data_IF_552404293759
#
_entry.id   IF_552404293759
#
_cell.length_a   1.000
_cell.length_b   1.000
_cell.length_c   1.000
_cell.angle_alpha   90.00
_cell.angle_beta   90.00
_cell.angle_gamma   90.00
#
_symmetry.space_group_name_H-M   'P 1'
#
loop_
_entity.id
_entity.type
_entity.pdbx_description
1 polymer ?
#
# COMPACT_ATOMS: atom_id res chain seq x y z
N UNK A 1 -9.79 -18.95 -22.01
CA UNK A 1 -9.47 -18.15 -23.64
C UNK A 1 -9.79 -16.85 -23.52
N UNK A 2 -9.41 -15.85 -23.67
CA UNK A 2 -9.73 -13.96 -23.34
C UNK A 2 -9.67 -14.07 -25.04
N UNK A 3 -10.63 -13.53 -25.71
CA UNK A 3 -10.69 -12.94 -27.02
C UNK A 3 -10.78 -11.37 -27.15
N UNK A 4 -9.82 -10.80 -26.99
CA UNK A 4 -9.59 -9.28 -27.46
C UNK A 4 -10.44 -8.94 -28.68
N UNK A 5 -11.38 -7.98 -28.23
CA UNK A 5 -12.33 -7.15 -28.75
C UNK A 5 -11.36 -5.88 -29.28
N UNK A 6 -10.89 -5.66 -30.42
CA UNK A 6 -10.79 -4.76 -31.16
C UNK A 6 -11.80 -3.34 -31.47
N UNK A 7 -11.91 -2.67 -31.03
CA UNK A 7 -12.03 -1.29 -31.03
C UNK A 7 -11.45 -0.56 -31.58
N UNK A 8 -11.58 -0.26 -32.93
CA UNK A 8 -11.19 0.39 -34.13
C UNK A 8 -11.45 1.97 -33.74
N UNK A 9 -10.64 2.90 -33.23
CA UNK A 9 -10.36 4.38 -33.07
C UNK A 9 -10.38 4.62 -34.54
N UNK A 10 -11.26 5.22 -35.36
CA UNK A 10 -11.48 6.33 -36.31
C UNK A 10 -10.16 7.13 -36.05
N UNK A 11 -9.62 7.63 -36.88
CA UNK A 11 -8.48 8.27 -37.26
C UNK A 11 -8.52 9.32 -38.31
N UNK A 12 -9.30 10.53 -38.09
CA UNK A 12 -9.55 11.43 -39.01
C UNK A 12 -8.25 12.21 -39.04
N UNK A 13 -8.14 12.56 -39.78
CA UNK A 13 -6.84 13.33 -40.72
C UNK A 13 -6.79 14.85 -40.22
N UNK A 14 -7.91 15.41 -39.35
CA UNK A 14 -7.88 16.11 -38.57
C UNK A 14 -7.12 16.28 -37.42
N UNK A 15 -7.31 14.97 -36.62
CA UNK A 15 -6.62 14.96 -35.50
C UNK A 15 -5.41 14.26 -35.17
N UNK A 16 -4.45 14.09 -36.26
CA UNK A 16 -3.26 13.92 -36.86
C UNK A 16 -2.38 15.40 -37.14
N UNK A 17 -3.17 16.09 -37.87
CA UNK A 17 -2.91 17.88 -37.73
C UNK A 17 -2.56 18.12 -36.45
N UNK A 18 -3.17 17.98 -35.38
CA UNK A 18 -3.42 19.07 -34.63
C UNK A 18 -2.62 18.35 -33.52
N UNK A 19 -2.50 16.87 -33.41
CA UNK A 19 -1.46 16.65 -32.45
C UNK A 19 0.41 16.86 -33.15
N UNK A 20 0.24 16.96 -34.60
CA UNK A 20 2.14 17.28 -35.05
C UNK A 20 2.69 18.42 -34.96
N UNK A 21 1.54 19.53 -34.71
CA UNK A 21 1.22 20.66 -34.53
C UNK A 21 2.11 20.63 -32.52
N UNK A 22 1.99 19.70 -32.14
CA UNK A 22 2.01 19.31 -30.16
C UNK A 22 3.39 18.89 -30.08
N UNK A 23 3.28 17.83 -30.70
CA UNK A 23 4.72 16.88 -30.63
C UNK A 23 5.98 17.27 -31.01
N UNK A 24 5.96 18.13 -31.92
CA UNK A 24 7.24 18.72 -33.15
C UNK A 24 8.45 19.66 -32.66
N UNK A 25 8.47 19.38 -31.40
CA UNK A 25 9.81 20.66 -30.77
C UNK A 25 10.03 20.01 -28.99
N UNK A 26 11.22 19.81 -29.16
CA UNK A 26 11.51 20.09 -27.67
C UNK A 26 10.93 21.17 -26.73
N UNK A 27 10.03 20.86 -26.28
CA UNK A 27 9.43 22.15 -25.26
C UNK A 27 10.35 22.02 -23.87
N UNK A 28 11.36 23.17 -23.69
CA UNK A 28 12.12 23.77 -22.78
C UNK A 28 10.85 23.54 -21.55
N UNK A 29 11.40 23.61 -20.23
CA UNK A 29 10.63 23.50 -19.17
C UNK A 29 10.08 25.14 -18.53
N UNK A 30 11.02 25.72 -19.34
CA UNK A 30 10.78 27.49 -19.25
C UNK A 30 9.15 28.07 -20.49
N UNK A 31 9.92 27.32 -21.71
CA UNK A 31 8.46 27.53 -22.33
C UNK A 31 7.50 26.47 -22.48
N UNK A 32 7.17 25.63 -21.53
CA UNK A 32 5.79 24.68 -20.50
C UNK A 32 5.10 25.77 -19.91
N UNK A 33 6.08 26.09 -18.85
CA UNK A 33 5.44 27.31 -18.42
C UNK A 33 5.13 28.54 -18.92
N UNK A 34 5.59 29.24 -19.64
CA UNK A 34 5.29 30.04 -20.24
C UNK A 34 3.85 30.09 -21.38
N UNK A 35 3.87 28.52 -21.94
CA UNK A 35 2.50 28.32 -22.65
C UNK A 35 1.65 27.54 -21.88
N UNK A 36 1.61 27.33 -20.41
CA UNK A 36 0.66 26.69 -20.32
C UNK A 36 -0.14 28.29 -18.99
N UNK A 37 0.39 29.16 -19.21
CA UNK A 37 -0.11 30.27 -18.69
C UNK A 37 -0.37 30.63 -17.19
N UNK A 38 0.36 30.40 -16.47
CA UNK A 38 0.76 30.18 -15.31
C UNK A 38 0.84 32.11 -15.11
N UNK A 39 1.98 32.54 -15.72
CA UNK A 39 2.09 33.70 -15.46
C UNK A 39 1.65 35.01 -16.05
N UNK A 40 -0.01 34.70 -16.77
CA UNK A 40 -0.44 36.04 -17.23
C UNK A 40 -2.34 35.68 -17.39
N UNK A 41 -2.35 34.53 -17.29
CA UNK A 41 -3.86 34.00 -17.76
C UNK A 41 -4.51 33.86 -16.66
N UNK A 42 -4.36 33.53 -15.25
CA UNK A 42 -5.12 33.27 -13.97
C UNK A 42 -5.45 34.55 -13.95
N UNK A 43 -5.17 35.58 -13.72
CA UNK A 43 -6.05 36.48 -13.41
C UNK A 43 -6.66 37.29 -14.28
N UNK A 44 -6.81 37.06 -15.38
CA UNK A 44 -7.82 37.40 -16.46
C UNK A 44 -9.13 35.88 -16.85
N UNK A 45 -8.99 35.04 -16.38
CA UNK A 45 -10.16 34.00 -16.21
C UNK A 45 -10.76 34.17 -14.90
N UNK A 46 -10.10 34.24 -14.05
CA UNK A 46 -10.86 34.85 -12.56
C UNK A 46 -11.73 36.13 -12.56
N UNK A 47 -12.26 37.46 -14.18
CA UNK A 47 -12.63 38.38 -14.12
C UNK A 47 -13.90 37.84 -14.98
N UNK A 48 -13.96 36.50 -15.43
CA UNK A 48 -15.19 35.90 -16.23
C UNK A 48 -15.95 35.59 -15.20
N UNK A 49 -15.62 34.48 -14.65
CA UNK A 49 -16.33 33.64 -13.41
C UNK A 49 -17.29 34.34 -12.71
N UNK A 50 -18.78 33.95 -12.63
CA UNK A 50 -19.90 34.58 -11.85
C UNK A 50 -19.01 34.87 -10.31
N UNK A 51 -18.85 35.80 -10.11
CA UNK A 51 -18.36 35.55 -8.40
C UNK A 51 -19.32 34.67 -7.27
N UNK A 52 -20.35 34.45 -7.41
CA UNK A 52 -21.18 34.09 -6.47
C UNK A 52 -20.92 32.22 -6.60
N UNK A 53 -20.32 31.81 -7.15
CA UNK A 53 -19.96 30.43 -6.84
C UNK A 53 -18.92 29.84 -6.26
N UNK A 54 -18.04 30.59 -5.99
CA UNK A 54 -16.81 30.21 -4.81
C UNK A 54 -17.89 30.37 -3.55
N UNK A 55 -18.39 28.86 -3.24
CA UNK A 55 -18.16 28.14 -2.14
C UNK A 55 -16.94 28.71 -1.11
N UNK A 56 -16.84 29.70 -0.44
CA UNK A 56 -15.96 29.52 0.45
C UNK A 56 -15.54 28.44 0.98
N UNK A 57 -14.87 27.42 0.83
CA UNK A 57 -14.24 26.04 1.07
C UNK A 57 -13.95 26.63 2.65
N UNK A 58 -14.91 26.72 3.65
CA UNK A 58 -14.55 26.66 4.90
C UNK A 58 -13.30 25.77 5.11
N UNK A 59 -12.17 26.23 5.95
CA UNK A 59 -11.16 25.74 6.07
C UNK A 59 -11.31 24.30 7.05
N UNK A 60 -11.04 23.58 6.86
CA UNK A 60 -11.32 22.81 7.44
C UNK A 60 -10.64 22.90 8.82
N UNK A 61 -10.97 22.97 10.57
CA UNK A 61 -9.93 23.03 11.87
C UNK A 61 -8.91 21.89 11.35
N UNK A 62 -7.75 23.07 11.94
CA UNK A 62 -6.24 22.20 11.66
C UNK A 62 -7.04 20.80 12.35
N UNK A 63 -6.36 19.82 11.93
CA UNK A 63 -6.52 18.38 12.62
C UNK A 63 -5.49 18.14 13.41
N UNK A 64 -5.79 17.45 14.35
CA UNK A 64 -4.69 17.57 15.50
C UNK A 64 -4.44 15.91 15.62
N UNK A 65 -3.57 15.89 14.57
CA UNK A 65 -3.31 14.17 14.11
C UNK A 65 -1.99 13.97 15.67
N UNK A 66 -2.17 12.66 16.07
CA UNK A 66 -1.13 12.23 17.12
C UNK A 66 -0.42 11.20 15.88
N UNK A 67 1.01 11.53 16.50
CA UNK A 67 2.31 11.17 15.38
C UNK A 67 2.15 10.09 16.62
N UNK A 68 2.39 8.73 16.17
CA UNK A 68 2.79 7.50 16.94
C UNK A 68 4.22 7.07 15.68
N UNK A 69 5.02 7.07 16.44
CA UNK A 69 6.47 5.86 15.74
C UNK A 69 6.20 5.04 15.77
N UNK A 70 6.62 3.47 14.68
CA UNK A 70 6.22 2.28 14.53
C UNK A 70 7.50 2.16 13.63
N UNK A 71 7.08 0.91 13.58
CA UNK A 71 8.06 0.32 12.77
C UNK A 71 7.41 -0.64 11.36
N UNK A 72 7.47 -0.67 10.00
CA UNK A 72 7.37 -0.74 9.03
C UNK A 72 7.53 -2.67 9.38
N UNK A 73 6.71 -3.30 8.93
CA UNK A 73 6.03 -4.96 8.80
C UNK A 73 6.37 -5.84 7.59
N UNK A 74 6.67 -4.75 6.83
CA UNK A 74 7.02 -5.86 5.10
C UNK A 74 8.53 -6.63 5.32
N UNK A 75 9.52 -6.17 5.77
CA UNK A 75 10.56 -6.81 6.17
C UNK A 75 10.95 -6.74 7.18
N UNK A 76 12.85 -7.61 7.01
CA UNK A 76 13.91 -7.59 8.69
C UNK A 76 14.46 -6.11 8.35
N UNK A 77 14.49 -4.97 7.08
CA UNK A 77 15.27 -4.09 7.30
C UNK A 77 14.29 -3.20 8.81
N UNK A 78 13.09 -2.92 9.06
CA UNK A 78 12.59 -2.44 10.47
C UNK A 78 12.56 -1.21 10.20
N UNK A 79 12.43 -0.73 9.14
CA UNK A 79 12.54 1.07 8.39
C UNK A 79 11.52 1.61 9.66
N UNK A 80 11.49 2.51 10.16
CA UNK A 80 10.81 3.56 11.60
C UNK A 80 9.79 4.17 10.35
N UNK A 81 8.86 4.41 10.97
CA UNK A 81 7.44 4.88 10.33
C UNK A 81 6.79 6.06 11.16
N UNK A 82 6.55 6.72 11.07
CA UNK A 82 5.51 7.69 11.91
C UNK A 82 3.69 7.65 11.30
N UNK A 83 3.15 7.03 11.89
CA UNK A 83 1.94 6.79 11.94
C UNK A 83 1.20 8.16 12.38
N UNK A 84 0.19 8.56 11.14
CA UNK A 84 -0.53 9.79 11.59
C UNK A 84 -1.99 9.74 11.92
N UNK A 85 -2.71 9.35 13.13
CA UNK A 85 -3.63 8.72 13.57
C UNK A 85 -4.58 10.11 14.16
N UNK A 86 -5.57 9.85 13.73
CA UNK A 86 -7.05 10.69 14.15
C UNK A 86 -8.45 9.85 14.92
N UNK A 87 -8.59 9.97 15.70
CA UNK A 87 -9.36 9.47 16.76
C UNK A 87 -9.10 7.65 16.76
N UNK A 88 -7.99 6.72 16.91
CA UNK A 88 -7.64 5.73 16.71
C UNK A 88 -7.75 5.24 15.01
N UNK A 89 -7.81 6.06 14.30
CA UNK A 89 -7.83 5.34 12.44
C UNK A 89 -6.42 6.22 12.37
N UNK A 90 -5.36 4.91 11.71
CA UNK A 90 -4.68 5.57 10.81
C UNK A 90 -4.63 5.97 9.51
N UNK A 91 -4.51 6.96 9.68
CA UNK A 91 -5.31 8.19 8.38
C UNK A 91 -3.78 8.32 7.57
N UNK A 92 -2.71 9.07 8.01
CA UNK A 92 -1.61 9.13 7.39
C UNK A 92 -0.28 8.70 7.84
N UNK A 93 1.03 8.71 7.03
CA UNK A 93 2.43 8.19 7.41
C UNK A 93 3.11 9.33 6.71
N UNK A 94 4.15 9.37 7.78
CA UNK A 94 5.57 9.64 7.62
C UNK A 94 7.10 9.03 7.64
N UNK A 95 7.83 9.01 6.52
CA UNK A 95 9.24 8.10 7.35
C UNK A 95 9.58 8.50 8.42
N UNK A 96 10.33 7.73 9.27
CA UNK A 96 10.95 7.95 10.36
C UNK A 96 12.53 9.20 9.78
N UNK A 97 12.76 9.93 10.42
CA UNK A 97 13.31 11.00 9.91
C UNK A 97 14.82 10.85 10.28
N UNK A 98 14.48 10.76 11.95
CA UNK A 98 15.55 10.52 12.97
C UNK A 98 15.99 9.19 13.17
N UNK A 99 15.09 8.14 12.13
CA UNK A 99 15.79 6.86 12.22
C UNK A 99 17.45 6.40 11.63
N UNK A 100 18.02 5.81 12.50
CA UNK A 100 18.66 5.74 11.90
C UNK A 100 18.89 4.18 10.60
N UNK A 101 17.96 3.53 10.56
CA UNK A 101 17.72 2.17 9.49
C UNK A 101 17.41 3.22 8.33
N UNK A 102 16.86 3.90 8.45
CA UNK A 102 16.19 4.11 7.05
C UNK A 102 16.08 5.75 6.87
N UNK A 103 17.05 7.07 7.87
CA UNK A 103 16.86 8.10 7.35
C UNK A 103 16.13 9.16 6.17
N UNK A 104 14.69 8.77 7.35
CA UNK A 104 13.67 9.47 6.37
C UNK A 104 13.26 9.03 5.12
N UNK A 105 13.72 8.01 4.72
CA UNK A 105 13.28 7.33 3.23
C UNK A 105 11.92 5.85 3.80
N UNK A 106 11.35 5.96 2.10
CA UNK A 106 10.80 4.73 2.60
C UNK A 106 10.84 3.64 1.01
N UNK A 107 10.82 2.36 1.12
CA UNK A 107 10.75 1.92 -0.36
C UNK A 107 9.00 1.97 -0.47
N UNK A 108 8.64 1.66 -1.66
CA UNK A 108 7.33 1.57 -1.94
C UNK A 108 6.74 0.78 -1.47
N UNK A 109 7.04 -0.09 -0.77
CA UNK A 109 6.02 -1.38 0.39
C UNK A 109 5.86 -0.74 2.03
N UNK A 110 7.03 0.25 2.26
CA UNK A 110 6.98 0.99 3.68
C UNK A 110 5.92 1.84 3.39
N UNK A 111 5.72 2.92 2.06
CA UNK A 111 5.20 3.91 1.82
C UNK A 111 3.50 3.96 1.89
N UNK A 112 3.47 1.97 2.00
CA UNK A 112 1.80 1.84 1.80
C UNK A 112 1.56 1.12 2.77
N UNK A 113 2.62 1.08 3.38
CA UNK A 113 2.08 0.11 4.91
C UNK A 113 1.17 0.50 6.08
N UNK A 114 0.18 1.09 5.62
CA UNK A 114 -0.86 1.94 6.65
C UNK A 114 -2.28 1.08 5.61
N UNK A 115 -2.22 0.85 4.27
CA UNK A 115 -3.21 0.09 3.91
C UNK A 115 -3.34 -0.93 3.83
N UNK A 116 -2.20 -1.78 4.34
CA UNK A 116 -2.79 -3.47 4.83
C UNK A 116 -2.93 -3.34 6.08
N UNK A 117 -3.04 -2.31 6.99
CA UNK A 117 -3.29 -2.11 8.79
C UNK A 117 -5.05 -2.21 8.77
N UNK A 118 -5.54 -0.93 7.76
CA UNK A 118 -7.04 -0.94 7.38
C UNK A 118 -7.72 -1.32 6.04
N UNK A 119 -7.03 -1.71 5.30
CA UNK A 119 -7.58 -2.93 4.34
C UNK A 119 -8.79 -3.15 4.73
N UNK A 120 -9.91 -3.16 3.44
CA UNK A 120 -11.10 -4.40 4.00
C UNK A 120 -10.87 -5.77 3.60
N UNK A 121 -10.02 -6.07 3.02
CA UNK A 121 -9.48 -7.24 2.22
C UNK A 121 -8.44 -7.90 3.77
N UNK A 122 -8.09 -7.23 4.96
CA UNK A 122 -7.21 -7.93 6.06
C UNK A 122 -8.54 -9.08 6.56
N UNK A 123 -7.63 -9.74 6.50
CA UNK A 123 -7.82 -10.93 7.33
C UNK A 123 -7.87 -10.42 9.26
N UNK A 124 -8.94 -10.81 9.83
CA UNK A 124 -9.00 -10.14 11.00
C UNK A 124 -9.10 -11.58 12.08
N UNK A 125 -9.33 -12.63 11.41
CA UNK A 125 -9.25 -13.74 12.38
C UNK A 125 -8.56 -14.86 11.84
N UNK A 126 -8.46 -16.25 12.13
CA UNK A 126 -8.06 -17.42 11.55
C UNK A 126 -9.09 -18.09 11.16
N UNK A 127 -9.10 -18.83 9.93
CA UNK A 127 -10.56 -19.01 8.65
C UNK A 127 -9.68 -21.00 8.32
N UNK A 128 -11.06 -21.50 8.49
CA UNK A 128 -10.73 -22.96 7.63
C UNK A 128 -11.82 -23.18 7.29
N UNK A 129 -11.13 -23.91 5.66
CA UNK A 129 -12.27 -24.31 4.85
C UNK A 129 -12.53 -25.87 5.26
N UNK A 130 -13.64 -25.46 5.19
CA UNK A 130 -15.25 -26.85 5.58
C UNK A 130 -16.00 -27.13 4.56
N UNK A 131 -15.91 -28.29 3.43
CA UNK A 131 -17.32 -28.39 2.27
C UNK A 131 -16.96 -27.27 1.41
N UNK A 132 -15.59 -26.52 1.39
CA UNK A 132 -15.60 -25.13 0.22
C UNK A 132 -16.11 -23.87 0.91
N UNK A 133 -16.55 -23.67 1.80
CA UNK A 133 -17.01 -22.95 2.67
C UNK A 133 -15.92 -21.97 3.86
N UNK A 134 -15.83 -21.02 4.31
CA UNK A 134 -14.56 -20.46 4.98
C UNK A 134 -15.30 -20.15 6.35
N UNK A 135 -15.05 -21.06 7.05
CA UNK A 135 -15.77 -20.93 9.03
C UNK A 135 -14.35 -20.09 9.44
N UNK A 136 -14.78 -19.29 10.58
CA UNK A 136 -13.90 -18.20 10.99
C UNK A 136 -13.41 -19.60 12.58
N UNK A 137 -12.54 -19.39 13.01
CA UNK A 137 -12.01 -19.87 14.17
C UNK A 137 -11.76 -19.06 15.32
N UNK A 138 -11.65 -19.21 16.89
CA UNK A 138 -10.90 -18.52 17.74
C UNK A 138 -8.89 -19.03 17.48
N UNK A 139 -8.74 -17.97 18.15
CA UNK A 139 -6.68 -18.68 17.91
C UNK A 139 -6.52 -19.60 18.98
N UNK A 140 -7.51 -19.95 19.49
CA UNK A 140 -6.83 -21.33 20.48
C UNK A 140 -7.26 -22.63 19.66
N UNK A 141 -8.61 -22.32 19.44
CA UNK A 141 -8.66 -23.50 18.80
C UNK A 141 -7.86 -23.71 17.11
N UNK A 142 -7.79 -22.92 16.55
CA UNK A 142 -7.11 -22.92 15.21
C UNK A 142 -5.23 -23.33 15.79
N UNK A 143 -4.73 -22.58 16.73
CA UNK A 143 -3.24 -23.72 17.44
C UNK A 143 -3.53 -25.30 17.91
N UNK A 144 -4.58 -24.89 18.37
CA UNK A 144 -4.43 -26.86 19.13
C UNK A 144 -4.92 -27.00 17.83
N UNK A 145 -5.87 -27.20 16.91
CA UNK A 145 -6.23 -27.65 15.61
C UNK A 145 -4.72 -28.57 14.59
N UNK A 146 -3.90 -27.13 14.71
CA UNK A 146 -2.88 -26.95 13.65
C UNK A 146 -1.67 -28.35 14.34
N UNK A 147 -1.67 -27.79 16.16
CA UNK A 147 -0.73 -28.35 16.62
C UNK A 147 -0.40 -29.72 16.96
N UNK A 148 -2.06 -30.30 16.96
CA UNK A 148 -2.54 -31.54 17.17
C UNK A 148 -2.38 -32.09 15.69
N UNK A 149 -2.47 -31.69 14.50
CA UNK A 149 -2.13 -32.10 13.19
C UNK A 149 -0.63 -32.29 12.84
N UNK A 150 0.29 -31.58 13.02
CA UNK A 150 1.66 -31.44 12.99
C UNK A 150 1.69 -32.49 13.54
N UNK A 151 1.54 -32.70 15.24
CA UNK A 151 2.19 -33.82 15.94
C UNK A 151 1.59 -35.33 15.85
N UNK A 152 0.77 -35.07 15.17
CA UNK A 152 0.38 -36.59 14.55
C UNK A 152 1.15 -36.87 12.89
N UNK A 153 1.48 -35.79 12.52
CA UNK A 153 2.27 -36.25 10.70
C UNK A 153 3.46 -36.55 11.46
N UNK A 154 4.36 -35.81 12.38
CA UNK A 154 5.52 -36.13 12.96
C UNK A 154 6.01 -37.39 13.78
N UNK A 155 4.88 -37.58 14.53
CA UNK A 155 4.45 -39.64 14.85
C UNK A 155 4.35 -40.74 14.28
N UNK A 156 3.89 -39.75 12.75
CA UNK A 156 3.54 -40.79 11.75
C UNK A 156 5.11 -41.18 10.90
N UNK A 157 5.12 -39.90 10.42
CA UNK A 157 6.70 -39.54 8.80
C UNK A 157 7.19 -39.15 9.52
N UNK A 158 7.56 -38.72 10.54
CA UNK A 158 8.91 -38.11 10.78
C UNK A 158 8.98 -37.01 10.96
N UNK A 159 10.07 -36.27 11.61
CA UNK A 159 10.26 -34.46 12.11
C UNK A 159 10.07 -34.00 10.13
N UNK A 160 10.97 -35.06 9.17
CA UNK A 160 11.40 -34.39 7.39
C UNK A 160 10.12 -34.24 6.72
N UNK A 161 8.48 -35.14 7.38
CA UNK A 161 7.44 -34.47 6.49
C UNK A 161 6.86 -33.35 6.29
N UNK A 162 7.39 -32.34 6.97
CA UNK A 162 7.00 -31.06 7.22
C UNK A 162 8.13 -30.09 6.50
N UNK A 163 7.64 -29.07 5.37
CA UNK A 163 8.31 -28.30 4.66
C UNK A 163 7.98 -27.04 5.52
N UNK A 164 8.80 -26.22 5.68
CA UNK A 164 9.11 -24.80 5.86
C UNK A 164 9.51 -23.17 5.16
N UNK A 165 8.50 -23.23 4.67
CA UNK A 165 9.04 -21.77 4.18
C UNK A 165 8.71 -20.56 4.98
N UNK A 166 9.98 -19.57 4.57
CA UNK A 166 10.17 -18.63 5.07
C UNK A 166 10.33 -17.35 3.83
N UNK A 167 10.00 -16.24 4.37
CA UNK A 167 9.92 -14.94 3.61
C UNK A 167 11.10 -14.06 4.26
N UNK A 168 11.45 -13.21 2.86
CA UNK A 168 12.34 -11.86 3.25
C UNK A 168 11.74 -10.49 3.75
N UNK A 169 10.40 -11.38 4.14
CA UNK A 169 9.16 -10.19 4.38
C UNK A 169 8.92 -10.45 6.19
N UNK A 170 9.13 -11.28 6.52
CA UNK A 170 9.69 -11.51 8.00
C UNK A 170 10.01 -10.47 8.79
N UNK A 171 9.79 -9.85 9.54
CA UNK A 171 10.47 -9.13 10.78
C UNK A 171 11.46 -10.15 11.22
N UNK A 172 12.66 -9.04 11.92
CA UNK A 172 13.56 -9.81 12.62
C UNK A 172 12.93 -10.87 13.66
N UNK A 173 11.98 -10.33 14.42
CA UNK A 173 11.62 -11.12 15.41
C UNK A 173 11.04 -12.59 14.82
N UNK A 174 9.70 -12.28 13.93
CA UNK A 174 9.29 -13.26 13.37
C UNK A 174 10.35 -14.70 12.55
N UNK A 175 11.06 -13.72 11.94
CA UNK A 175 12.45 -15.27 11.37
C UNK A 175 12.95 -15.72 12.24
N UNK A 176 13.32 -15.30 13.76
CA UNK A 176 13.91 -15.62 14.85
C UNK A 176 12.94 -16.72 15.40
N UNK A 177 11.97 -16.09 15.80
CA UNK A 177 11.17 -17.63 16.36
C UNK A 177 10.42 -19.04 14.95
N UNK A 178 10.62 -17.83 13.69
CA UNK A 178 10.34 -18.99 12.79
C UNK A 178 11.40 -19.99 12.82
N UNK A 179 12.88 -19.66 12.79
CA UNK A 179 14.10 -20.47 12.83
C UNK A 179 13.88 -21.58 14.10
N UNK A 180 13.57 -20.80 15.05
CA UNK A 180 14.17 -21.55 16.39
C UNK A 180 12.74 -22.64 16.75
N UNK A 181 11.80 -22.23 16.19
CA UNK A 181 10.43 -22.91 15.95
C UNK A 181 10.79 -24.59 14.81
N UNK A 182 11.07 -24.40 13.91
CA UNK A 182 11.25 -25.63 13.04
C UNK A 182 13.22 -26.21 13.29
N UNK A 183 13.78 -25.50 14.11
CA UNK A 183 15.24 -26.21 14.57
C UNK A 183 14.65 -26.80 16.09
N UNK A 184 13.61 -26.49 16.50
CA UNK A 184 12.96 -27.88 17.75
C UNK A 184 12.19 -28.61 17.42
N UNK A 185 11.50 -28.46 15.85
CA UNK A 185 10.65 -29.36 15.38
C UNK A 185 11.37 -30.87 14.94
N UNK A 186 12.90 -30.59 14.76
CA UNK A 186 13.89 -31.87 14.31
C UNK A 186 14.23 -31.84 13.02
#
# INVERSE_FOLDING_TARGET
MLTKTSGGVANGPRLKKALAGVIGGSIDRRAFLKRSGVTAGGVALASVLPTGMAKEAKAAAPMQLKQIKTVCTHCAVGCTVIAEVDKGVWIGQEPGWDSPLNLGAHCAKGATVRDFAHGERRLKYPMKQVGGKWIKLSWDQAINEIGDKLLAIRKQSGPDATYWLGSAKFSNEQSYLFRKFYAFWG
#
